data_IF_993716483527
#
_entry.id   IF_993716483527
#
_cell.length_a   1.000
_cell.length_b   1.000
_cell.length_c   1.000
_cell.angle_alpha   90.00
_cell.angle_beta   90.00
_cell.angle_gamma   90.00
#
_symmetry.space_group_name_H-M   'P 1'
#
loop_
_entity.id
_entity.type
_entity.pdbx_description
1 polymer ?
#
# COMPACT_ATOMS: atom_id res chain seq x y z
N UNK A 1 12.95 -0.82 12.87
CA UNK A 1 12.13 -0.88 11.65
C UNK A 1 11.19 -2.08 10.89
N UNK A 2 9.78 -2.13 11.50
CA UNK A 2 8.95 -2.65 10.96
C UNK A 2 7.55 -1.77 10.67
N UNK A 3 8.06 -1.22 9.56
CA UNK A 3 6.76 0.03 8.88
C UNK A 3 5.95 -0.36 8.01
N UNK A 4 6.52 -0.92 7.48
CA UNK A 4 6.00 -1.98 5.68
C UNK A 4 5.11 -2.86 6.10
N UNK A 5 5.38 -3.97 7.08
CA UNK A 5 4.67 -5.37 7.32
C UNK A 5 3.21 -4.71 8.34
N UNK A 6 3.14 -3.63 8.76
CA UNK A 6 1.85 -3.21 9.75
C UNK A 6 1.22 -1.87 8.71
N UNK A 7 1.49 -1.74 7.58
CA UNK A 7 0.86 -0.99 6.79
C UNK A 7 -0.04 -1.82 5.73
N UNK A 8 0.65 -3.16 5.34
CA UNK A 8 -0.55 -3.75 4.64
C UNK A 8 -1.35 -4.83 5.83
N UNK A 9 -1.47 -5.21 6.56
CA UNK A 9 -2.49 -5.69 7.76
C UNK A 9 -3.25 -4.30 8.11
N UNK A 10 -2.42 -2.99 8.35
CA UNK A 10 -3.65 -2.26 9.10
C UNK A 10 -4.64 -1.60 7.73
N UNK A 11 -4.14 -1.69 6.50
CA UNK A 11 -4.76 -1.56 4.92
C UNK A 11 -6.30 -2.25 4.73
N UNK A 12 -5.80 -3.99 5.33
CA UNK A 12 -6.40 -4.67 5.40
C UNK A 12 -7.44 -4.84 6.33
N UNK A 13 -6.71 -4.82 7.76
CA UNK A 13 -8.04 -4.21 8.80
C UNK A 13 -8.57 -3.19 9.24
N UNK A 14 -8.25 -1.53 7.92
CA UNK A 14 -9.07 -0.75 7.98
C UNK A 14 -10.28 -1.23 7.10
N UNK A 15 -9.77 -2.21 6.19
CA UNK A 15 -10.99 -2.21 5.34
C UNK A 15 -12.24 -3.88 5.92
N UNK A 16 -11.44 -4.36 6.78
CA UNK A 16 -12.23 -5.17 7.51
C UNK A 16 -12.90 -4.87 8.56
N UNK A 17 -12.82 -3.42 8.88
CA UNK A 17 -13.35 -2.52 10.48
C UNK A 17 -14.44 -1.87 9.47
N UNK A 18 -14.02 -1.51 7.97
CA UNK A 18 -15.28 -0.31 7.88
C UNK A 18 -16.64 -1.36 7.47
N UNK A 19 -17.15 -2.39 7.77
CA UNK A 19 -18.58 -3.02 7.53
C UNK A 19 -18.86 -3.94 8.24
N UNK A 20 -19.05 -3.75 9.15
CA UNK A 20 -20.28 -4.27 10.67
C UNK A 20 -21.27 -2.60 10.94
N UNK A 21 -22.42 -3.43 10.69
CA UNK A 21 -23.19 -2.38 10.97
C UNK A 21 -23.67 -1.10 10.32
N UNK A 22 -24.85 -0.40 10.42
CA UNK A 22 -25.43 1.41 9.81
C UNK A 22 -25.16 1.33 8.83
N UNK A 23 -25.67 1.70 8.04
CA UNK A 23 -26.04 1.92 6.57
C UNK A 23 -26.19 3.48 6.67
N UNK A 24 -26.73 4.08 7.63
CA UNK A 24 -26.82 5.44 7.91
C UNK A 24 -25.01 6.02 8.21
N UNK A 25 -24.05 5.66 8.98
CA UNK A 25 -23.08 5.73 9.17
C UNK A 25 -22.51 5.79 7.62
N UNK A 26 -22.83 5.40 6.37
CA UNK A 26 -22.25 5.18 5.48
C UNK A 26 -23.17 6.75 4.45
N UNK A 27 -23.86 6.92 4.99
CA UNK A 27 -24.78 7.74 3.77
C UNK A 27 -24.07 9.41 5.03
N UNK A 28 -23.91 9.11 6.10
CA UNK A 28 -23.25 10.48 6.87
C UNK A 28 -21.63 10.56 6.23
N UNK A 29 -21.02 9.17 6.21
CA UNK A 29 -19.33 9.60 5.62
C UNK A 29 -19.33 10.25 4.43
N UNK A 30 -19.88 9.59 3.62
CA UNK A 30 -20.57 10.29 2.39
C UNK A 30 -20.38 11.31 1.92
N UNK A 31 -21.60 12.37 2.66
CA UNK A 31 -22.10 13.76 3.21
C UNK A 31 -20.71 14.79 3.61
N UNK A 32 -19.82 13.92 4.25
CA UNK A 32 -18.56 14.48 5.11
C UNK A 32 -17.94 14.62 3.87
N UNK A 33 -17.41 13.32 3.08
CA UNK A 33 -16.49 13.30 1.81
C UNK A 33 -17.12 14.11 1.10
N UNK A 34 -17.92 14.29 0.55
CA UNK A 34 -18.15 15.32 -0.34
C UNK A 34 -18.12 16.77 0.06
N UNK A 35 -18.29 17.26 1.34
CA UNK A 35 -18.01 18.76 1.36
C UNK A 35 -16.57 18.74 1.88
N UNK A 36 -15.57 17.69 2.09
CA UNK A 36 -14.33 17.95 2.32
C UNK A 36 -13.96 17.87 0.49
N UNK A 37 -14.08 17.08 0.27
CA UNK A 37 -13.84 17.27 -1.57
C UNK A 37 -14.11 18.61 -1.76
N UNK A 38 -15.47 19.08 -2.54
CA UNK A 38 -15.61 20.23 -2.40
C UNK A 38 -14.95 21.36 -1.77
N UNK A 39 -14.74 21.56 -0.73
CA UNK A 39 -13.74 22.81 0.04
C UNK A 39 -12.41 22.66 -0.51
N UNK A 40 -12.20 21.69 -0.44
CA UNK A 40 -10.35 21.48 -1.31
C UNK A 40 -10.32 21.90 -2.49
N UNK A 41 -11.39 21.53 -3.99
CA UNK A 41 -11.99 21.78 -5.00
C UNK A 41 -11.58 22.92 -4.90
N UNK A 42 -12.33 23.64 -4.44
CA UNK A 42 -12.13 25.38 -4.44
C UNK A 42 -10.90 26.44 -3.62
N UNK A 43 -10.63 25.89 -2.69
CA UNK A 43 -9.32 26.15 -1.95
C UNK A 43 -7.84 26.00 -3.06
N UNK A 44 -7.66 24.48 -3.18
CA UNK A 44 -6.74 23.85 -3.76
C UNK A 44 -6.79 23.70 -5.02
N UNK A 45 -7.59 23.87 -6.27
CA UNK A 45 -8.23 23.61 -7.67
C UNK A 45 -7.82 22.11 -7.94
N UNK A 46 -8.13 22.06 -8.77
CA UNK A 46 -8.19 20.52 -9.47
C UNK A 46 -7.01 20.05 -10.52
N UNK A 47 -6.09 19.16 -10.65
CA UNK A 47 -4.83 18.94 -10.58
C UNK A 47 -5.54 18.20 -11.64
N UNK A 48 -5.33 18.69 -13.20
CA UNK A 48 -6.15 18.08 -14.63
C UNK A 48 -5.42 16.46 -14.53
N UNK A 49 -4.29 16.26 -13.79
CA UNK A 49 -3.40 15.14 -14.45
C UNK A 49 -3.46 14.46 -13.08
N UNK A 50 -4.49 13.70 -12.90
CA UNK A 50 -4.00 12.12 -11.96
C UNK A 50 -2.47 11.99 -11.65
N UNK A 51 -2.08 11.59 -10.48
CA UNK A 51 -0.75 11.22 -9.87
C UNK A 51 -0.37 9.92 -11.18
N UNK A 52 0.47 10.33 -11.87
CA UNK A 52 0.95 9.52 -12.87
C UNK A 52 1.02 8.21 -11.92
N UNK A 53 0.70 6.80 -11.76
CA UNK A 53 0.83 5.84 -10.76
C UNK A 53 1.95 5.83 -10.59
N UNK A 54 2.86 5.85 -8.98
CA UNK A 54 4.24 5.42 -9.01
C UNK A 54 4.01 3.97 -9.52
N UNK A 55 5.73 4.22 -9.52
CA UNK A 55 6.55 3.23 -10.14
C UNK A 55 5.81 2.36 -9.03
N UNK A 56 5.51 2.40 -7.81
CA UNK A 56 5.09 1.92 -6.83
C UNK A 56 4.12 0.58 -7.07
N UNK A 57 3.48 0.23 -9.01
CA UNK A 57 3.31 -1.03 -9.02
C UNK A 57 3.99 -2.40 -9.78
N UNK A 58 5.47 -1.61 -9.29
CA UNK A 58 6.37 -2.65 -9.07
C UNK A 58 6.20 -4.28 -8.55
N UNK A 59 5.66 -4.12 -7.35
CA UNK A 59 5.47 -5.16 -6.46
C UNK A 59 3.97 -6.68 -7.23
N UNK A 60 3.29 -5.35 -7.67
CA UNK A 60 1.88 -6.03 -8.10
C UNK A 60 1.89 -6.58 -9.94
N UNK A 61 2.66 -7.61 -9.78
CA UNK A 61 2.49 -8.90 -11.09
C UNK A 61 1.38 -9.32 -11.18
N UNK A 62 1.00 -9.31 -12.41
CA UNK A 62 -0.32 -9.74 -12.70
C UNK A 62 -0.77 -11.01 -11.97
N UNK A 63 0.18 -12.01 -11.77
CA UNK A 63 0.20 -13.09 -10.86
C UNK A 63 -0.50 -12.56 -9.93
N UNK A 64 0.22 -11.62 -8.98
CA UNK A 64 -0.21 -11.20 -7.41
C UNK A 64 -1.46 -10.64 -7.85
N UNK A 65 -1.96 -9.62 -9.04
CA UNK A 65 -3.57 -9.45 -9.20
C UNK A 65 -4.01 -10.38 -9.58
N UNK A 66 -4.08 -11.35 -10.37
CA UNK A 66 -5.08 -12.44 -10.52
C UNK A 66 -5.66 -13.34 -8.65
N UNK A 67 -4.58 -13.54 -8.42
CA UNK A 67 -4.82 -14.04 -6.78
C UNK A 67 -5.81 -13.22 -5.99
N UNK A 68 -4.99 -12.01 -6.05
CA UNK A 68 -5.90 -10.38 -4.69
C UNK A 68 -7.23 -10.59 -5.57
N UNK A 69 -7.82 -10.84 -6.87
CA UNK A 69 -8.65 -10.66 -7.55
C UNK A 69 -9.51 -11.97 -7.05
N UNK A 70 -9.23 -13.15 -7.21
CA UNK A 70 -10.02 -14.02 -6.64
C UNK A 70 -10.16 -13.91 -5.45
N UNK A 71 -9.37 -13.88 -4.46
CA UNK A 71 -9.73 -13.83 -2.94
C UNK A 71 -10.61 -12.95 -2.73
N UNK A 72 -10.66 -11.46 -3.46
CA UNK A 72 -11.51 -10.55 -3.19
C UNK A 72 -12.86 -11.12 -3.81
N UNK A 73 -13.10 -11.80 -4.99
CA UNK A 73 -14.46 -12.90 -5.24
C UNK A 73 -15.14 -13.62 -4.68
N UNK A 74 -14.39 -14.08 -4.03
CA UNK A 74 -14.37 -15.69 -3.24
C UNK A 74 -15.01 -14.87 -1.67
N UNK A 75 -13.98 -13.48 -1.16
CA UNK A 75 -14.68 -13.17 -0.09
C UNK A 75 -16.69 -12.36 -0.25
N UNK A 76 -16.25 -12.14 -1.44
CA UNK A 76 -17.67 -11.33 -1.82
C UNK A 76 -18.54 -12.12 -1.84
N UNK A 77 -17.98 -13.38 -2.25
CA UNK A 77 -19.03 -14.98 -2.16
C UNK A 77 -19.80 -15.02 -0.86
N UNK A 78 -18.57 -15.33 -0.23
CA UNK A 78 -19.00 -15.72 1.54
C UNK A 78 -19.88 -14.54 1.95
N UNK A 79 -19.24 -13.19 1.45
CA UNK A 79 -20.15 -12.23 2.15
C UNK A 79 -21.59 -12.78 1.85
N UNK A 80 -22.34 -13.08 0.82
CA UNK A 80 -23.51 -13.17 0.70
C UNK A 80 -24.39 -14.10 1.08
N UNK A 81 -23.66 -15.53 1.00
CA UNK A 81 -24.11 -16.47 1.87
C UNK A 81 -24.03 -16.85 2.86
N UNK A 82 -22.87 -16.36 3.81
CA UNK A 82 -22.62 -16.34 5.36
C UNK A 82 -22.49 -18.06 5.62
N UNK A 83 -21.93 -19.34 4.29
CA UNK A 83 -22.08 -20.61 4.48
C UNK A 83 -20.47 -20.69 5.10
N UNK A 84 -20.63 -22.00 6.01
CA UNK A 84 -18.90 -22.27 6.36
C UNK A 84 -18.37 -23.07 4.89
N UNK A 85 -18.72 -23.49 4.30
CA UNK A 85 -18.16 -23.60 2.87
C UNK A 85 -17.71 -22.66 2.19
N UNK A 86 -18.24 -21.60 2.14
CA UNK A 86 -17.29 -20.78 1.54
C UNK A 86 -16.76 -19.56 2.05
N UNK A 87 -16.28 -19.94 3.47
CA UNK A 87 -15.64 -19.18 4.15
C UNK A 87 -14.56 -20.33 4.14
N UNK A 88 -14.36 -21.43 3.81
CA UNK A 88 -13.59 -22.02 3.66
C UNK A 88 -12.54 -22.00 2.56
N UNK A 89 -13.15 -21.63 1.15
CA UNK A 89 -12.89 -21.71 -0.01
C UNK A 89 -12.20 -20.25 -0.12
N UNK A 90 -12.78 -19.48 0.67
CA UNK A 90 -12.11 -17.58 1.01
C UNK A 90 -10.33 -17.89 2.13
N UNK A 91 -10.44 -18.66 2.71
CA UNK A 91 -9.46 -19.00 3.53
C UNK A 91 -8.53 -19.61 2.67
N UNK A 92 -8.52 -20.52 1.47
CA UNK A 92 -7.95 -20.54 0.98
C UNK A 92 -7.19 -19.74 0.21
N UNK A 93 -8.16 -18.87 -1.10
CA UNK A 93 -7.89 -18.47 -1.19
C UNK A 93 -6.97 -16.61 -1.24
N UNK A 94 -7.59 -17.03 0.13
CA UNK A 94 -6.79 -15.91 1.40
C UNK A 94 -5.30 -16.30 1.49
N UNK A 95 -5.17 -17.77 2.00
CA UNK A 95 -4.03 -17.92 2.14
C UNK A 95 -2.64 -17.87 0.40
N UNK A 96 -3.28 -18.59 -0.36
CA UNK A 96 -2.67 -18.47 -1.82
C UNK A 96 -2.44 -16.82 -2.39
N UNK A 97 -3.03 -15.73 -1.74
CA UNK A 97 -2.63 -14.52 -2.06
C UNK A 97 -1.39 -13.63 -1.25
N UNK A 98 -1.56 -14.53 -0.07
CA UNK A 98 -0.46 -13.94 0.80
C UNK A 98 0.74 -14.67 0.25
N UNK A 99 0.85 -16.23 0.16
CA UNK A 99 1.93 -16.64 -0.77
C UNK A 99 2.45 -15.78 -1.70
N UNK A 100 1.71 -15.93 -2.46
CA UNK A 100 1.57 -14.93 -3.88
C UNK A 100 2.72 -13.94 -3.89
N UNK A 101 1.72 -12.79 -2.45
CA UNK A 101 2.73 -11.63 -2.36
C UNK A 101 3.76 -11.82 -1.93
N UNK A 102 4.22 -12.97 -0.73
CA UNK A 102 5.44 -13.02 -0.39
C UNK A 102 6.04 -13.41 -1.29
N UNK A 103 5.84 -14.64 -2.04
CA UNK A 103 7.18 -14.95 -2.97
C UNK A 103 7.59 -13.60 -3.85
N UNK A 104 6.49 -12.92 -4.47
CA UNK A 104 6.66 -11.48 -5.01
C UNK A 104 8.03 -10.66 -4.50
N UNK A 105 7.40 -10.90 -3.28
CA UNK A 105 8.17 -9.63 -2.19
C UNK A 105 9.46 -10.37 -2.19
N UNK A 106 9.67 -11.64 -1.83
CA UNK A 106 11.28 -12.54 -1.80
C UNK A 106 12.19 -11.99 -2.92
N UNK A 107 11.30 -12.38 -3.92
CA UNK A 107 12.02 -12.62 -4.91
C UNK A 107 12.47 -11.52 -5.60
N UNK A 108 12.26 -10.01 -5.37
CA UNK A 108 12.52 -8.67 -5.23
C UNK A 108 13.68 -8.30 -4.30
N UNK A 109 13.71 -8.90 -3.22
CA UNK A 109 14.71 -8.51 -2.19
C UNK A 109 15.66 -9.81 -2.11
N UNK A 110 15.64 -11.06 -2.76
CA UNK A 110 16.78 -11.71 -2.88
C UNK A 110 17.74 -11.02 -4.41
N UNK A 111 17.06 -10.86 -4.67
CA UNK A 111 18.00 -9.97 -6.20
C UNK A 111 19.22 -8.68 -5.15
N UNK A 112 18.00 -8.18 -4.21
CA UNK A 112 18.93 -7.33 -3.41
C UNK A 112 19.93 -7.69 -2.77
N UNK A 113 19.67 -9.24 -1.87
CA UNK A 113 20.55 -9.11 -0.91
C UNK A 113 21.66 -9.85 -1.61
N UNK A 114 21.81 -10.56 -3.22
CA UNK A 114 22.54 -10.94 -4.43
C UNK A 114 23.42 -9.78 -4.14
N UNK A 115 23.13 -8.75 -5.04
CA UNK A 115 24.34 -7.07 -4.71
C UNK A 115 24.37 -6.96 -3.60
N UNK A 116 24.26 -6.73 -2.44
CA UNK A 116 25.04 -7.14 -1.32
C UNK A 116 25.77 -7.99 -0.66
N UNK A 117 25.61 -9.01 -1.36
CA UNK A 117 26.95 -10.39 -1.00
C UNK A 117 27.98 -10.09 -2.23
N UNK A 118 27.71 -9.02 -3.30
CA UNK A 118 29.34 -8.86 -3.61
C UNK A 118 30.14 -8.23 -2.98
N UNK A 119 31.02 -8.16 -3.72
CA UNK A 119 32.62 -7.46 -2.97
C UNK A 119 32.10 -6.16 -3.12
N UNK A 120 31.34 -5.40 -3.80
CA UNK A 120 30.83 -3.76 -3.81
C UNK A 120 29.28 -3.70 -3.25
N UNK A 121 29.06 -4.73 -2.49
CA UNK A 121 27.94 -4.49 -1.73
C UNK A 121 28.40 -3.69 -0.32
N UNK A 122 29.38 -3.64 -0.05
CA UNK A 122 29.68 -2.46 1.45
C UNK A 122 29.21 -0.87 0.56
N UNK A 123 29.75 -0.45 -0.63
CA UNK A 123 29.64 0.78 -0.89
C UNK A 123 27.87 0.65 -1.49
N UNK A 124 27.16 -0.06 -1.65
CA UNK A 124 25.69 0.15 -2.04
C UNK A 124 25.20 0.11 -0.67
N UNK A 125 25.66 -0.65 0.31
CA UNK A 125 25.00 -0.08 1.83
C UNK A 125 25.24 0.78 2.04
N UNK A 126 26.42 2.04 2.09
CA UNK A 126 26.60 2.91 1.96
C UNK A 126 25.71 3.98 1.41
N UNK A 127 25.66 3.81 -0.39
CA UNK A 127 24.51 4.56 -0.85
C UNK A 127 23.33 4.34 -0.33
N UNK A 128 23.17 3.19 -0.24
CA UNK A 128 21.31 3.06 0.26
C UNK A 128 21.05 3.98 1.61
N UNK A 129 22.20 3.60 3.21
CA UNK A 129 21.83 4.82 3.92
C UNK A 129 22.28 5.88 3.72
N UNK A 130 22.57 6.43 2.66
CA UNK A 130 23.28 8.04 2.77
C UNK A 130 21.47 8.60 1.95
N UNK A 131 20.99 7.46 0.79
CA UNK A 131 19.92 8.26 0.52
C UNK A 131 18.74 7.85 1.14
N UNK A 132 18.68 6.94 2.48
CA UNK A 132 17.65 7.30 3.38
C UNK A 132 18.14 8.30 4.24
N UNK A 133 19.03 8.33 4.82
CA UNK A 133 19.19 10.27 5.49
C UNK A 133 19.08 10.83 5.01
N UNK A 134 19.02 11.42 3.59
CA UNK A 134 18.45 12.39 2.95
C UNK A 134 16.83 12.33 2.93
N UNK A 135 16.89 10.78 2.36
CA UNK A 135 14.78 11.26 2.54
C UNK A 135 14.20 11.39 3.55
N UNK A 136 14.93 11.42 4.60
CA UNK A 136 14.32 11.75 5.65
C UNK A 136 14.85 13.31 6.62
N UNK A 137 15.48 14.32 5.72
CA UNK A 137 15.99 15.42 5.67
C UNK A 137 14.94 16.14 5.29
N UNK A 138 13.83 16.66 5.99
CA UNK A 138 12.68 17.86 5.51
C UNK A 138 13.89 19.36 4.89
N UNK A 139 14.38 19.69 4.80
CA UNK A 139 14.78 20.94 4.66
C UNK A 139 16.25 20.17 3.95
N UNK A 140 16.56 20.22 2.46
CA UNK A 140 17.49 19.79 1.42
C UNK A 140 19.01 20.73 1.56
N UNK A 141 19.06 21.95 1.49
CA UNK A 141 19.56 22.53 2.05
C UNK A 141 19.23 24.42 2.62
N UNK A 142 19.62 24.69 3.82
CA UNK A 142 19.58 25.84 4.47
C UNK A 142 20.54 26.82 3.47
N UNK A 143 20.20 27.85 2.74
CA UNK A 143 19.99 28.98 2.44
C UNK A 143 20.15 29.67 3.36
N UNK A 144 21.19 29.65 3.87
CA UNK A 144 21.29 31.26 5.25
C UNK A 144 21.34 32.33 4.44
N UNK A 145 20.25 33.35 4.21
CA UNK A 145 20.33 34.75 4.29
C UNK A 145 21.00 35.62 5.04
N UNK A 146 22.08 35.34 4.53
CA UNK A 146 22.97 36.83 5.46
C UNK A 146 22.90 38.18 5.40
N UNK A 147 21.86 38.88 6.64
CA UNK A 147 21.30 40.12 6.58
C UNK A 147 22.72 40.92 6.81
N UNK A 148 22.67 42.07 5.54
CA UNK A 148 23.81 42.83 5.45
C UNK A 148 23.27 44.03 6.81
#
# INVERSE_FOLDING_TARGET
MPLCLTLIDSKMAFDLSRNNGNRSLRQRGFSIRMRMVGCAKETLGETRDGFRGDEGAWFWNDEVQRVVREKKSAYKHWQKTRVPEDLAAYRISKRLAKAAVAKAKNTKMDALYQKLDSREGEKFVFCLAKARHRATQDIGVVKSVRNS
#
